data_IF_224015202625
#
_entry.id   IF_224015202625
#
_cell.length_a   1.000
_cell.length_b   1.000
_cell.length_c   1.000
_cell.angle_alpha   90.00
_cell.angle_beta   90.00
_cell.angle_gamma   90.00
#
_symmetry.space_group_name_H-M   'P 1'
#
loop_
_entity.id
_entity.type
_entity.pdbx_description
1 polymer ?
#
# COMPACT_ATOMS: atom_id res chain seq x y z
N UNK A 1 12.58 13.36 29.87
CA UNK A 1 13.24 13.31 28.65
C UNK A 1 12.17 12.84 27.76
N UNK A 2 11.84 13.81 26.67
CA UNK A 2 10.85 13.27 25.66
C UNK A 2 11.74 12.37 24.61
N UNK A 3 10.63 11.21 24.63
CA UNK A 3 11.05 9.97 24.08
C UNK A 3 10.83 10.57 22.40
N UNK A 4 11.97 10.69 21.81
CA UNK A 4 11.69 10.89 20.50
C UNK A 4 11.64 9.71 19.54
N UNK A 5 10.19 10.09 19.27
CA UNK A 5 9.57 8.54 18.30
C UNK A 5 10.01 9.23 17.00
N UNK A 6 10.84 8.03 16.76
CA UNK A 6 11.40 7.87 15.24
C UNK A 6 10.26 7.22 14.16
N UNK A 7 9.81 7.63 13.33
CA UNK A 7 8.89 7.35 12.67
C UNK A 7 9.42 5.90 11.42
N UNK A 8 8.61 5.27 10.99
CA UNK A 8 8.65 3.63 10.51
C UNK A 8 9.57 4.28 9.47
N UNK A 9 9.54 5.59 8.50
CA UNK A 9 10.36 5.21 7.73
C UNK A 9 12.05 5.72 7.86
N UNK A 10 12.22 6.83 8.53
CA UNK A 10 13.57 6.65 9.50
C UNK A 10 14.15 5.15 10.09
N UNK A 11 13.41 4.66 10.31
CA UNK A 11 13.63 3.45 11.03
C UNK A 11 13.99 2.21 9.60
N UNK A 12 13.40 2.27 8.94
CA UNK A 12 13.67 1.16 7.41
C UNK A 12 14.80 2.14 6.68
N UNK A 13 15.40 3.25 6.63
CA UNK A 13 16.30 3.90 5.78
C UNK A 13 17.41 3.41 6.71
N UNK A 14 17.79 3.44 7.86
CA UNK A 14 18.54 2.87 9.17
C UNK A 14 18.65 1.61 8.95
N UNK A 15 17.99 0.77 8.91
CA UNK A 15 18.20 -0.39 8.36
C UNK A 15 18.61 -0.94 7.28
N UNK A 16 18.30 -0.33 6.18
CA UNK A 16 18.83 -0.78 4.81
C UNK A 16 20.18 -0.35 4.64
N UNK A 17 20.80 0.85 5.28
CA UNK A 17 22.06 1.83 5.01
C UNK A 17 22.77 0.83 6.37
N UNK A 18 22.78 0.26 7.60
CA UNK A 18 23.47 -0.58 7.91
C UNK A 18 23.48 -1.60 7.91
N UNK A 19 22.25 -2.56 6.96
CA UNK A 19 22.43 -3.62 6.23
C UNK A 19 23.67 -3.82 5.53
N UNK A 20 23.71 -2.63 4.62
CA UNK A 20 24.63 -2.69 3.57
C UNK A 20 26.02 -1.86 3.99
N UNK A 21 26.19 -1.35 4.93
CA UNK A 21 27.20 -0.69 5.67
C UNK A 21 28.14 -1.92 6.25
N UNK A 22 27.55 -3.08 7.24
CA UNK A 22 27.84 -3.91 7.63
C UNK A 22 28.13 -5.52 6.59
N UNK A 23 27.26 -5.28 6.08
CA UNK A 23 26.97 -6.52 5.27
C UNK A 23 28.47 -7.26 4.50
N UNK A 24 29.67 -6.18 4.08
CA UNK A 24 30.87 -6.34 3.51
C UNK A 24 32.04 -6.83 4.80
N UNK A 25 31.57 -6.64 5.84
CA UNK A 25 32.30 -6.95 7.00
C UNK A 25 32.01 -8.03 7.81
N UNK A 26 30.69 -8.54 7.92
CA UNK A 26 30.30 -9.56 8.89
C UNK A 26 30.75 -11.15 8.00
N UNK A 27 31.23 -11.75 8.64
CA UNK A 27 31.44 -12.75 8.85
C UNK A 27 30.04 -14.11 8.22
N UNK A 28 30.14 -15.03 7.26
CA UNK A 28 28.91 -15.81 7.29
C UNK A 28 28.33 -16.41 8.64
N UNK A 29 28.82 -16.58 9.53
CA UNK A 29 27.49 -17.14 10.79
C UNK A 29 27.14 -16.06 11.19
N UNK A 30 27.24 -14.94 11.49
CA UNK A 30 26.45 -13.52 11.54
C UNK A 30 25.64 -13.60 10.74
N UNK A 31 25.54 -13.57 9.69
CA UNK A 31 24.76 -13.17 8.52
C UNK A 31 23.65 -14.30 8.77
N UNK A 32 23.94 -15.38 8.66
CA UNK A 32 22.93 -16.60 8.87
C UNK A 32 22.21 -16.64 10.73
N UNK A 33 22.10 -15.94 11.61
CA UNK A 33 21.77 -15.46 12.31
C UNK A 33 20.44 -14.84 12.01
N UNK A 34 20.79 -13.65 11.16
CA UNK A 34 19.45 -12.92 10.40
C UNK A 34 18.88 -13.43 9.28
N UNK A 35 19.25 -14.23 8.64
CA UNK A 35 18.83 -15.43 8.08
C UNK A 35 17.77 -16.07 8.61
N UNK A 36 18.34 -16.71 9.61
CA UNK A 36 17.25 -17.53 10.24
C UNK A 36 16.07 -16.97 10.96
N UNK A 37 16.13 -15.65 11.27
CA UNK A 37 15.33 -14.76 11.78
C UNK A 37 14.71 -14.26 10.69
N UNK A 38 15.08 -13.67 9.41
CA UNK A 38 13.98 -13.70 8.17
C UNK A 38 12.86 -14.88 8.17
N UNK A 39 13.60 -16.14 7.85
CA UNK A 39 12.97 -17.24 7.30
C UNK A 39 11.52 -17.44 8.50
N UNK A 40 12.02 -17.02 9.48
CA UNK A 40 10.98 -17.31 10.82
C UNK A 40 9.81 -16.16 11.11
N UNK A 41 10.54 -14.97 10.83
CA UNK A 41 9.56 -13.59 10.35
C UNK A 41 8.59 -13.43 9.22
N UNK A 42 9.32 -14.38 8.44
CA UNK A 42 8.35 -14.87 6.99
C UNK A 42 7.52 -15.73 6.88
N UNK A 43 7.66 -16.56 7.36
CA UNK A 43 6.43 -17.76 7.79
C UNK A 43 5.54 -17.31 9.07
N UNK A 44 5.65 -16.24 10.10
CA UNK A 44 4.69 -15.49 10.79
C UNK A 44 4.24 -14.58 9.20
N UNK A 45 5.04 -13.81 8.79
CA UNK A 45 3.99 -13.28 7.76
C UNK A 45 2.91 -14.35 7.07
N UNK A 46 3.30 -15.11 6.14
CA UNK A 46 2.59 -15.79 5.50
C UNK A 46 1.45 -16.23 6.23
N UNK A 47 1.93 -16.52 7.50
CA UNK A 47 0.47 -16.99 8.19
C UNK A 47 -0.59 -16.11 8.62
N UNK A 48 0.35 -14.55 9.04
CA UNK A 48 -1.33 -13.67 9.39
C UNK A 48 -1.65 -12.88 8.26
N UNK A 49 -0.88 -13.25 6.66
CA UNK A 49 -1.91 -12.44 5.53
C UNK A 49 -3.53 -13.01 5.24
N UNK A 50 -3.90 -14.52 5.50
CA UNK A 50 -5.26 -14.55 5.38
C UNK A 50 -6.21 -13.98 6.47
N UNK A 51 -5.19 -13.88 7.58
CA UNK A 51 -6.50 -13.42 8.83
C UNK A 51 -6.10 -11.85 8.82
N UNK A 52 -5.12 -11.35 8.33
CA UNK A 52 -5.42 -9.76 8.10
C UNK A 52 -6.57 -9.15 6.57
N UNK A 53 -6.57 -10.21 5.79
CA UNK A 53 -7.59 -10.11 4.52
C UNK A 53 -8.96 -10.33 5.42
N UNK A 54 -9.10 -11.55 5.85
CA UNK A 54 -10.25 -11.61 6.55
C UNK A 54 -11.18 -10.40 7.52
N UNK A 55 -10.00 -9.89 8.40
CA UNK A 55 -10.27 -9.12 9.51
C UNK A 55 -10.67 -7.57 8.94
N UNK A 56 -9.96 -7.35 8.00
CA UNK A 56 -9.90 -6.04 7.16
C UNK A 56 -10.93 -6.06 6.38
N UNK A 57 -11.27 -6.46 5.13
CA UNK A 57 -11.95 -7.07 4.01
C UNK A 57 -13.57 -6.89 4.19
N UNK A 58 -13.92 -8.20 5.46
CA UNK A 58 -14.82 -8.16 5.76
C UNK A 58 -15.68 -7.07 6.37
N UNK A 59 -15.10 -6.09 7.72
CA UNK A 59 -15.74 -5.10 7.85
C UNK A 59 -15.74 -4.17 6.77
N UNK A 60 -14.75 -3.98 5.97
CA UNK A 60 -15.01 -2.92 5.07
C UNK A 60 -16.02 -2.99 4.45
N UNK A 61 -15.77 -4.43 3.86
CA UNK A 61 -17.70 -4.74 2.67
C UNK A 61 -18.97 -4.55 3.30
N UNK A 62 -18.64 -4.70 5.05
CA UNK A 62 -20.07 -4.91 6.01
C UNK A 62 -20.52 -3.28 6.53
N UNK A 63 -19.81 -2.08 6.22
CA UNK A 63 -19.60 -0.93 6.67
C UNK A 63 -20.19 0.06 5.48
N UNK A 64 -19.28 -0.90 4.08
CA UNK A 64 -20.22 -0.36 2.78
C UNK A 64 -21.76 -0.55 2.36
N UNK A 65 -22.25 -1.83 2.98
CA UNK A 65 -23.29 -2.41 2.60
C UNK A 65 -24.45 -1.69 3.61
N UNK A 66 -24.02 -1.12 5.29
CA UNK A 66 -24.98 -0.50 5.62
C UNK A 66 -25.48 0.83 5.76
N UNK A 67 -26.43 0.92 5.28
CA UNK A 67 -27.40 2.57 4.85
C UNK A 67 -26.77 3.20 3.63
N UNK A 68 -26.12 2.82 2.97
CA UNK A 68 -25.21 3.02 1.79
C UNK A 68 -26.67 3.83 1.05
N UNK A 69 -26.70 4.90 1.53
CA UNK A 69 -27.34 6.31 0.39
C UNK A 69 -26.65 6.01 -0.48
N UNK A 70 -26.85 6.92 -1.82
CA UNK A 70 -26.77 7.37 -3.24
C UNK A 70 -25.72 7.81 -2.64
N UNK A 71 -24.99 8.45 -1.97
CA UNK A 71 -23.99 9.51 -1.98
C UNK A 71 -22.36 8.31 -1.77
N UNK A 72 -22.92 7.24 -0.39
CA UNK A 72 -21.83 6.41 -0.34
C UNK A 72 -21.55 5.61 -1.70
N UNK A 73 -22.38 5.40 -2.28
CA UNK A 73 -21.95 4.27 -3.52
C UNK A 73 -21.67 5.10 -4.40
N UNK A 74 -21.93 6.01 -4.65
CA UNK A 74 -21.16 6.84 -5.62
C UNK A 74 -19.77 7.53 -5.35
N UNK A 75 -19.31 7.62 -4.03
CA UNK A 75 -18.36 7.88 -3.23
C UNK A 75 -17.47 6.70 -3.25
N UNK A 76 -17.72 5.70 -3.12
CA UNK A 76 -16.97 4.76 -3.40
C UNK A 76 -16.63 4.07 -5.04
N UNK A 77 -17.52 4.23 -5.54
CA UNK A 77 -17.36 3.92 -7.34
C UNK A 77 -15.98 4.81 -7.78
N UNK A 78 -16.31 5.94 -7.20
CA UNK A 78 -15.37 6.94 -8.16
C UNK A 78 -14.35 6.99 -7.26
N UNK A 79 -13.87 6.85 -6.10
CA UNK A 79 -12.36 5.95 -5.48
C UNK A 79 -12.28 4.89 -6.08
N UNK A 80 -12.93 3.95 -6.09
CA UNK A 80 -12.18 2.77 -6.93
C UNK A 80 -11.78 2.99 -8.45
N UNK A 81 -12.47 4.09 -8.78
CA UNK A 81 -12.19 4.31 -10.26
C UNK A 81 -10.92 4.57 -10.27
N UNK A 82 -10.63 5.75 -9.31
CA UNK A 82 -9.46 6.81 -8.91
C UNK A 82 -8.93 5.72 -8.91
N UNK A 83 -8.62 5.11 -7.77
CA UNK A 83 -7.75 4.04 -7.62
C UNK A 83 -7.34 2.89 -8.71
N UNK A 84 -8.31 2.15 -9.67
CA UNK A 84 -7.94 1.61 -10.92
C UNK A 84 -7.13 2.09 -11.74
N UNK A 85 -7.91 3.75 -12.38
CA UNK A 85 -6.84 4.35 -12.84
C UNK A 85 -5.31 4.39 -12.52
N UNK A 86 -5.43 4.57 -11.28
CA UNK A 86 -3.47 5.06 -11.00
C UNK A 86 -2.84 3.60 -11.38
N UNK A 87 -3.72 2.68 -11.21
CA UNK A 87 -2.88 1.31 -11.17
C UNK A 87 -2.42 0.92 -12.35
N UNK A 88 -3.48 1.42 -13.30
CA UNK A 88 -3.55 1.20 -15.03
C UNK A 88 -2.24 2.28 -15.81
N UNK A 89 -2.61 3.47 -15.16
CA UNK A 89 -1.42 4.93 -15.30
C UNK A 89 -0.12 4.35 -14.70
N UNK A 90 0.08 3.51 -13.75
CA UNK A 90 1.48 2.59 -13.47
C UNK A 90 1.78 2.07 -14.48
N UNK A 91 0.67 0.98 -14.32
CA UNK A 91 1.63 -0.09 -15.50
C UNK A 91 2.22 -0.03 -16.68
N UNK A 92 1.51 0.88 -17.58
CA UNK A 92 1.43 1.64 -19.20
C UNK A 92 2.41 2.27 -19.21
N UNK A 93 2.85 3.42 -17.96
CA UNK A 93 4.25 4.13 -17.61
C UNK A 93 5.34 2.91 -17.93
N UNK A 94 4.71 1.93 -16.95
CA UNK A 94 6.07 0.92 -16.43
C UNK A 94 6.37 -0.19 -17.25
N UNK A 95 5.81 -0.31 -17.99
CA UNK A 95 5.89 -1.30 -19.30
C UNK A 95 6.63 -0.71 -20.27
N UNK A 96 6.07 0.72 -20.45
CA UNK A 96 7.33 1.68 -21.85
C UNK A 96 8.68 2.02 -21.05
N UNK A 97 8.42 2.44 -19.96
CA UNK A 97 9.52 2.68 -19.88
C UNK A 97 10.45 2.22 -18.86
N UNK A 98 10.50 1.28 -18.10
CA UNK A 98 10.58 0.41 -17.08
C UNK A 98 12.42 -0.70 -17.94
N UNK A 99 11.50 -1.07 -19.67
CA UNK A 99 12.53 -1.48 -20.56
C UNK A 99 13.66 -1.22 -20.71
N UNK A 100 14.28 -0.13 -20.32
CA UNK A 100 14.90 0.81 -20.66
C UNK A 100 15.77 1.60 -19.20
N UNK A 101 15.48 1.33 -18.30
CA UNK A 101 15.88 1.93 -16.95
C UNK A 101 16.16 0.43 -16.48
N UNK A 102 15.92 -0.69 -16.73
CA UNK A 102 16.25 -1.93 -16.45
C UNK A 102 17.00 -2.71 -17.41
N UNK A 103 18.44 -2.79 -16.70
CA UNK A 103 18.79 -4.11 -17.66
C UNK A 103 18.25 -5.52 -16.96
N UNK A 104 18.02 -6.17 -18.10
CA UNK A 104 17.83 -7.66 -17.56
C UNK A 104 19.59 -8.55 -17.11
N UNK A 105 18.73 -8.22 -15.75
CA UNK A 105 20.20 -8.74 -14.73
C UNK A 105 19.92 -10.08 -14.66
N UNK A 106 21.16 -11.04 -14.00
CA UNK A 106 20.86 -12.05 -13.74
C UNK A 106 19.51 -12.41 -12.95
N UNK A 107 18.48 -13.63 -13.22
CA UNK A 107 17.56 -13.66 -11.92
C UNK A 107 18.08 -13.39 -10.96
N UNK A 108 17.44 -12.93 -9.71
CA UNK A 108 17.64 -12.91 -8.12
C UNK A 108 18.21 -14.66 -7.42
N UNK A 109 16.73 -15.23 -8.29
CA UNK A 109 16.84 -16.59 -7.95
C UNK A 109 18.13 -17.47 -8.36
N UNK A 110 18.92 -17.13 -9.55
CA UNK A 110 20.03 -17.91 -10.23
C UNK A 110 21.24 -17.93 -9.02
N UNK A 111 21.54 -16.53 -8.29
CA UNK A 111 22.58 -16.17 -7.31
C UNK A 111 22.59 -16.54 -5.89
N UNK A 112 21.25 -16.70 -5.71
CA UNK A 112 20.85 -16.84 -4.44
C UNK A 112 20.57 -18.32 -3.98
N UNK A 113 20.54 -19.37 -4.93
CA UNK A 113 20.77 -20.19 -4.85
C UNK A 113 22.33 -20.74 -4.69
N UNK A 114 23.24 -20.67 -5.64
CA UNK A 114 24.35 -20.99 -5.64
C UNK A 114 25.16 -20.27 -4.22
N UNK A 115 25.00 -19.05 -4.09
CA UNK A 115 25.90 -18.07 -2.73
C UNK A 115 25.41 -17.68 -1.50
N UNK A 116 23.85 -18.33 -0.96
CA UNK A 116 23.37 -17.76 -0.64
C UNK A 116 23.43 -18.52 0.95
N UNK A 117 23.93 -17.67 2.02
CA UNK A 117 23.95 -18.39 3.32
C UNK A 117 22.15 -19.25 4.03
N UNK A 118 22.55 -20.42 3.91
CA UNK A 118 21.17 -21.46 4.63
C UNK A 118 20.77 -20.93 5.98
N UNK A 119 19.33 -20.56 6.49
CA UNK A 119 19.18 -20.79 7.34
C UNK A 119 20.06 -21.14 8.45
N UNK A 120 20.03 -21.55 10.16
CA UNK A 120 20.53 -22.69 10.89
C UNK A 120 19.14 -23.75 10.91
N UNK A 121 17.82 -23.42 10.94
CA UNK A 121 17.10 -23.90 10.74
C UNK A 121 15.57 -23.09 10.40
N UNK A 122 14.57 -23.79 10.09
CA UNK A 122 13.56 -23.32 9.55
C UNK A 122 11.99 -23.40 10.45
N UNK A 123 11.23 -23.02 10.96
CA UNK A 123 9.92 -22.59 11.66
C UNK A 123 8.96 -22.79 10.08
N UNK A 124 8.44 -24.39 10.13
CA UNK A 124 6.94 -24.00 9.07
C UNK A 124 6.30 -23.41 9.95
N UNK A 125 5.22 -22.43 10.01
CA UNK A 125 3.85 -22.00 10.08
C UNK A 125 2.82 -22.03 9.05
N UNK A 126 2.38 -22.84 8.67
CA UNK A 126 1.49 -22.92 7.85
C UNK A 126 0.11 -22.23 7.67
N UNK A 127 -0.12 -21.35 6.49
CA UNK A 127 -1.32 -20.44 6.74
C UNK A 127 -2.50 -21.14 6.71
N UNK A 128 -3.74 -20.65 7.77
CA UNK A 128 -4.92 -21.14 8.19
C UNK A 128 -5.49 -21.58 7.08
N UNK A 129 -6.14 -20.95 5.83
CA UNK A 129 -6.32 -21.02 4.99
C UNK A 129 -5.29 -19.93 3.40
N UNK A 130 -5.66 -20.18 2.13
CA UNK A 130 -4.66 -19.36 0.94
C UNK A 130 -5.56 -18.35 1.16
N UNK A 131 -4.91 -17.22 0.09
CA UNK A 131 -5.11 -15.83 -0.06
C UNK A 131 -6.18 -15.63 -0.44
N UNK A 132 -6.76 -16.48 -1.67
CA UNK A 132 -8.12 -16.22 -2.58
C UNK A 132 -9.43 -17.32 -1.38
N UNK A 133 -9.48 -18.19 -1.05
CA UNK A 133 -10.08 -18.51 0.13
C UNK A 133 -10.44 -17.72 1.19
N UNK A 134 -9.30 -16.79 2.10
CA UNK A 134 -9.94 -16.00 2.94
C UNK A 134 -10.48 -14.81 1.91
N UNK A 135 -10.10 -14.23 0.91
CA UNK A 135 -10.94 -13.13 0.11
C UNK A 135 -11.98 -13.47 -0.12
N UNK A 136 -12.65 -14.54 -0.60
CA UNK A 136 -13.87 -15.22 -0.70
C UNK A 136 -14.54 -15.14 0.11
N UNK A 137 -14.21 -15.72 1.75
CA UNK A 137 -14.87 -15.43 2.71
C UNK A 137 -15.41 -14.48 3.35
N UNK A 138 -14.36 -13.36 3.28
CA UNK A 138 -14.12 -12.02 3.70
C UNK A 138 -15.62 -11.33 3.00
N UNK A 139 -15.57 -11.48 1.76
CA UNK A 139 -16.90 -10.82 0.97
C UNK A 139 -17.78 -11.59 1.46
N UNK A 140 -18.16 -12.74 1.59
CA UNK A 140 -19.15 -13.99 1.92
C UNK A 140 -19.57 -13.25 2.93
N UNK A 141 -18.77 -13.22 3.76
CA UNK A 141 -18.82 -12.58 5.48
C UNK A 141 -19.64 -10.72 5.50
N UNK A 142 -18.89 -10.53 4.89
CA UNK A 142 -18.76 -9.15 4.62
C UNK A 142 -20.28 -8.83 4.35
N UNK A 143 -20.56 -8.84 2.96
CA UNK A 143 -22.13 -8.91 2.10
C UNK A 143 -23.25 -9.74 3.68
N UNK A 144 -22.73 -11.05 3.80
CA UNK A 144 -24.22 -10.99 4.76
C UNK A 144 -24.27 -10.68 6.01
N UNK A 145 -22.78 -9.96 6.75
CA UNK A 145 -23.22 -9.26 7.96
C UNK A 145 -23.68 -7.57 7.21
N UNK A 146 -23.56 -7.30 6.15
CA UNK A 146 -24.07 -5.54 5.68
C UNK A 146 -25.50 -6.14 5.52
N UNK A 147 -26.19 -7.30 4.95
CA UNK A 147 -27.76 -7.65 4.94
C UNK A 147 -27.90 -8.46 6.58
N UNK A 148 -27.77 -8.52 7.74
CA UNK A 148 -28.13 -8.80 8.71
C UNK A 148 -28.34 -7.64 9.38
N UNK A 149 -29.88 -8.01 10.52
CA UNK A 149 -30.39 -7.09 11.17
C UNK A 149 -29.57 -6.66 12.38
N UNK A 150 -29.11 -8.20 12.74
CA UNK A 150 -28.67 -8.30 14.37
C UNK A 150 -26.65 -7.73 14.02
N UNK A 151 -26.49 -6.77 14.91
CA UNK A 151 -25.01 -6.15 14.83
C UNK A 151 -23.95 -7.43 15.90
N UNK A 152 -24.50 -8.27 16.40
CA UNK A 152 -23.78 -9.35 17.22
C UNK A 152 -22.57 -10.15 16.60
N UNK A 153 -22.59 -10.64 15.76
CA UNK A 153 -21.62 -10.96 14.53
C UNK A 153 -20.77 -9.86 13.88
N UNK A 154 -21.58 -8.54 13.61
CA UNK A 154 -20.37 -7.34 13.23
C UNK A 154 -19.55 -6.81 14.33
N UNK A 155 -19.81 -7.25 15.45
CA UNK A 155 -19.46 -6.31 16.30
C UNK A 155 -17.91 -7.79 16.94
N UNK A 156 -18.42 -8.90 16.69
CA UNK A 156 -16.91 -9.96 16.94
C UNK A 156 -16.44 -9.57 15.11
N UNK A 157 -16.56 -9.46 14.39
CA UNK A 157 -15.71 -8.92 13.34
C UNK A 157 -15.22 -7.90 13.42
N UNK A 158 -15.26 -7.45 14.07
CA UNK A 158 -14.97 -5.97 14.73
C UNK A 158 -13.77 -5.84 15.39
N UNK A 159 -14.18 -6.43 16.28
CA UNK A 159 -13.11 -6.82 17.45
C UNK A 159 -12.03 -8.00 17.15
N UNK A 160 -12.65 -8.55 16.35
CA UNK A 160 -11.12 -9.40 15.53
C UNK A 160 -10.13 -8.97 14.24
N UNK A 161 -10.66 -7.63 13.52
CA UNK A 161 -10.01 -6.34 13.14
C UNK A 161 -9.16 -5.78 14.34
N UNK A 162 -9.92 -5.24 14.87
CA UNK A 162 -9.03 -4.70 16.05
C UNK A 162 -7.52 -5.36 16.31
N UNK A 163 -7.93 -6.55 16.78
CA UNK A 163 -6.97 -7.64 16.69
C UNK A 163 -5.53 -7.55 15.83
N UNK A 164 -6.51 -7.58 14.84
CA UNK A 164 -5.49 -7.96 13.35
C UNK A 164 -5.12 -6.67 13.25
N UNK A 165 -5.01 -5.52 13.45
CA UNK A 165 -4.66 -3.80 13.27
C UNK A 165 -3.69 -4.30 14.53
N UNK A 166 -4.06 -4.46 15.80
CA UNK A 166 -3.05 -4.07 16.99
C UNK A 166 -1.81 -5.49 16.58
N UNK A 167 -1.69 -6.44 16.33
CA UNK A 167 -0.73 -7.00 15.66
C UNK A 167 -0.20 -6.81 14.34
N UNK A 168 -0.53 -5.89 13.51
CA UNK A 168 0.28 -5.37 12.71
C UNK A 168 1.05 -4.42 13.69
N UNK A 169 0.46 -3.41 13.94
CA UNK A 169 1.17 -2.44 14.69
C UNK A 169 2.26 -2.82 15.98
N UNK A 170 1.44 -3.63 16.63
CA UNK A 170 2.61 -4.00 17.90
C UNK A 170 3.98 -5.28 17.91
N UNK A 171 3.67 -5.88 16.47
CA UNK A 171 4.41 -7.08 15.84
C UNK A 171 5.07 -6.30 14.96
N UNK A 172 4.38 -6.46 13.79
CA UNK A 172 4.74 -6.29 12.41
C UNK A 172 5.78 -5.31 12.00
N UNK A 173 5.67 -4.09 12.65
CA UNK A 173 5.76 -2.96 12.10
C UNK A 173 6.85 -2.57 13.38
N UNK A 174 6.51 -3.04 14.57
CA UNK A 174 8.64 -3.03 15.21
C UNK A 174 9.69 -3.59 14.60
N UNK A 175 9.02 -5.06 14.29
CA UNK A 175 10.14 -5.86 13.80
C UNK A 175 10.64 -5.63 12.38
N UNK A 176 9.98 -5.50 11.76
CA UNK A 176 9.98 -5.06 10.30
C UNK A 176 11.70 -4.45 10.07
N UNK A 177 11.84 -3.30 10.60
CA UNK A 177 13.52 -2.66 9.72
C UNK A 177 14.08 -3.96 10.33
N UNK A 178 14.71 -4.82 11.82
CA UNK A 178 15.18 -5.99 11.52
C UNK A 178 15.20 -7.08 10.82
N UNK A 179 13.85 -7.29 9.99
CA UNK A 179 13.49 -7.91 8.79
C UNK A 179 14.23 -7.26 7.27
N UNK A 180 14.02 -6.08 7.00
CA UNK A 180 14.80 -5.62 6.40
C UNK A 180 16.26 -5.38 6.31
N UNK A 181 16.83 -5.23 7.71
CA UNK A 181 18.20 -5.15 7.78
C UNK A 181 18.70 -6.39 7.16
N UNK A 182 18.16 -7.56 7.53
CA UNK A 182 18.70 -9.16 7.29
C UNK A 182 18.71 -9.29 5.88
N UNK A 183 17.53 -8.49 5.39
CA UNK A 183 17.77 -8.84 3.57
C UNK A 183 18.68 -7.84 3.05
N UNK A 184 19.31 -7.17 3.30
CA UNK A 184 19.80 -5.93 2.68
C UNK A 184 21.39 -6.50 3.29
N UNK A 185 21.73 -6.85 3.99
CA UNK A 185 22.75 -7.64 4.83
C UNK A 185 22.99 -8.87 4.04
N UNK A 186 22.24 -9.83 3.84
CA UNK A 186 22.33 -11.20 3.21
C UNK A 186 22.85 -10.51 1.32
N UNK A 187 21.69 -10.03 0.93
CA UNK A 187 22.23 -9.04 -0.63
C UNK A 187 23.33 -8.40 -0.60
N UNK A 188 23.99 -7.87 0.48
CA UNK A 188 25.43 -7.17 0.46
C UNK A 188 26.66 -8.17 0.12
N UNK A 189 26.25 -9.42 1.23
CA UNK A 189 27.29 -10.16 1.72
C UNK A 189 26.84 -10.79 0.19
N UNK A 190 26.62 -11.19 -0.73
CA UNK A 190 25.81 -11.69 -2.11
C UNK A 190 26.58 -10.98 -3.46
N UNK A 191 26.98 -9.68 -2.85
CA UNK A 191 27.24 -8.56 -3.94
C UNK A 191 25.79 -8.21 -4.92
N UNK A 192 24.42 -8.52 -4.44
CA UNK A 192 23.74 -8.48 -5.13
C UNK A 192 22.86 -6.59 -5.09
N UNK A 193 23.36 -5.88 -3.73
CA UNK A 193 22.77 -5.02 -3.41
C UNK A 193 22.90 -3.55 -4.55
N UNK A 194 24.53 -3.34 -4.78
CA UNK A 194 24.32 -2.34 -5.64
C UNK A 194 23.18 -2.25 -7.05
N UNK A 195 22.87 -3.29 -7.77
CA UNK A 195 22.42 -3.27 -8.87
C UNK A 195 20.74 -3.02 -8.98
N UNK A 196 20.65 -3.37 -7.35
CA UNK A 196 18.87 -3.59 -6.95
C UNK A 196 18.63 -1.78 -6.43
N UNK A 197 19.64 -1.47 -5.87
CA UNK A 197 19.63 -0.03 -5.79
C UNK A 197 19.55 0.91 -6.99
N UNK A 198 20.59 0.57 -7.84
CA UNK A 198 20.28 1.45 -8.77
C UNK A 198 19.51 1.37 -9.97
N UNK A 199 18.87 0.28 -9.70
CA UNK A 199 17.26 0.39 -10.25
C UNK A 199 15.95 0.40 -9.49
N UNK A 200 16.33 0.48 -8.54
CA UNK A 200 15.35 1.22 -7.41
C UNK A 200 15.56 3.35 -7.43
N UNK A 201 16.45 3.78 -7.46
CA UNK A 201 16.78 5.16 -7.41
C UNK A 201 16.10 5.50 -8.81
N UNK A 202 15.83 4.88 -9.92
CA UNK A 202 15.11 5.30 -11.27
C UNK A 202 13.96 5.01 -11.10
N UNK A 203 13.10 4.08 -11.01
CA UNK A 203 12.10 3.62 -10.37
C UNK A 203 11.23 4.47 -9.39
N UNK A 204 11.85 4.84 -8.34
CA UNK A 204 11.02 5.86 -6.90
C UNK A 204 11.14 6.93 -8.17
N UNK A 205 11.90 7.96 -9.23
CA UNK A 205 12.30 8.92 -9.64
C UNK A 205 11.24 9.08 -10.70
N UNK A 206 10.32 7.77 -11.33
CA UNK A 206 9.70 7.54 -12.17
C UNK A 206 7.90 7.61 -11.39
N UNK A 207 8.23 6.70 -10.12
CA UNK A 207 6.99 6.71 -9.20
C UNK A 207 6.36 8.44 -8.83
N UNK A 208 7.57 9.20 -8.46
CA UNK A 208 7.50 10.37 -8.10
C UNK A 208 6.99 11.63 -9.14
N UNK A 209 7.07 11.42 -10.41
CA UNK A 209 7.16 11.87 -11.63
C UNK A 209 5.69 11.62 -12.00
N UNK A 210 5.02 10.48 -11.77
CA UNK A 210 3.76 10.19 -11.86
C UNK A 210 2.48 10.26 -10.78
N UNK A 211 3.17 10.45 -9.29
CA UNK A 211 2.41 11.11 -8.37
C UNK A 211 1.83 12.69 -8.81
N UNK A 212 2.69 13.17 -8.78
CA UNK A 212 2.86 14.50 -9.61
C UNK A 212 1.94 14.61 -10.62
N UNK A 213 1.71 13.91 -11.35
CA UNK A 213 1.06 13.96 -12.75
C UNK A 213 -0.53 13.57 -12.22
N UNK A 214 -0.47 12.69 -11.21
CA UNK A 214 -1.61 11.62 -11.46
C UNK A 214 -2.42 12.82 -10.17
N UNK A 215 -2.11 13.55 -9.18
CA UNK A 215 -2.66 14.75 -8.68
C UNK A 215 -3.08 16.08 -9.78
N UNK A 216 -2.42 16.31 -10.44
CA UNK A 216 -2.66 17.18 -11.74
C UNK A 216 -4.34 17.10 -12.49
N UNK A 217 -3.98 15.66 -12.88
CA UNK A 217 -5.19 15.16 -13.81
C UNK A 217 -6.41 14.77 -12.86
N UNK A 218 -6.14 14.37 -11.34
CA UNK A 218 -7.53 14.29 -10.19
C UNK A 218 -8.15 15.76 -10.46
N UNK A 219 -7.00 16.96 -10.07
CA UNK A 219 -7.60 17.95 -10.13
C UNK A 219 -8.26 18.51 -11.21
N UNK A 220 -7.40 18.13 -11.71
CA UNK A 220 -8.17 19.03 -13.57
C UNK A 220 -9.57 18.32 -14.10
N UNK A 221 -9.85 16.79 -13.88
CA UNK A 221 -10.81 16.45 -13.91
C UNK A 221 -11.99 17.31 -12.95
N UNK A 222 -11.77 17.04 -11.52
CA UNK A 222 -12.42 18.16 -10.50
C UNK A 222 -12.77 19.30 -11.20
N UNK A 223 -11.68 20.23 -11.61
CA UNK A 223 -12.11 21.51 -12.18
C UNK A 223 -12.83 21.81 -13.59
N UNK A 224 -13.27 20.60 -14.26
CA UNK A 224 -14.56 20.36 -15.11
C UNK A 224 -15.68 20.42 -14.91
N UNK A 225 -15.72 19.68 -13.18
CA UNK A 225 -16.95 19.80 -12.84
C UNK A 225 -17.12 21.17 -11.87
N UNK A 226 -16.09 21.74 -11.26
CA UNK A 226 -16.45 22.63 -10.42
C UNK A 226 -16.37 24.33 -11.30
N UNK A 227 -15.62 24.30 -12.51
CA UNK A 227 -15.31 25.25 -13.06
C UNK A 227 -14.41 26.19 -12.45
N UNK A 228 -13.43 25.98 -11.99
CA UNK A 228 -12.55 26.41 -11.48
C UNK A 228 -11.04 25.84 -11.80
N UNK A 229 -9.74 27.12 -11.63
CA UNK A 229 -8.39 26.94 -11.96
C UNK A 229 -7.89 25.80 -11.08
N UNK A 230 -7.74 24.16 -12.23
CA UNK A 230 -7.47 22.94 -11.31
C UNK A 230 -5.75 23.36 -10.06
N UNK A 231 -4.58 23.79 -10.70
CA UNK A 231 -3.37 24.61 -10.22
C UNK A 231 -3.91 25.66 -8.38
N UNK A 232 -4.86 26.31 -8.76
CA UNK A 232 -5.04 26.96 -7.22
C UNK A 232 -6.29 26.08 -6.69
N UNK A 233 -6.83 24.45 -7.03
CA UNK A 233 -7.74 23.98 -6.23
C UNK A 233 -6.86 23.22 -5.15
N UNK A 234 -5.51 22.70 -5.86
CA UNK A 234 -4.28 21.78 -5.75
C UNK A 234 -3.81 22.40 -4.70
N UNK A 235 -3.23 23.27 -4.94
CA UNK A 235 -2.77 24.48 -4.41
C UNK A 235 -3.33 24.73 -2.92
N UNK A 236 -3.90 25.02 -2.92
CA UNK A 236 -4.97 24.64 -1.29
C UNK A 236 -4.61 23.19 -0.76
N UNK A 237 -4.77 22.77 -1.21
CA UNK A 237 -4.44 21.25 -0.65
C UNK A 237 -3.18 20.92 0.31
N UNK A 238 -1.92 21.92 -0.44
CA UNK A 238 -0.63 21.46 0.18
C UNK A 238 -0.56 21.21 1.62
N UNK A 239 -1.12 22.03 2.53
CA UNK A 239 -1.33 21.98 4.30
C UNK A 239 -1.56 20.19 4.15
N UNK A 240 -2.38 19.97 3.93
CA UNK A 240 -2.72 18.32 3.75
C UNK A 240 -1.24 17.61 3.17
N UNK A 241 -0.63 17.76 2.12
CA UNK A 241 -0.16 17.16 1.39
C UNK A 241 0.99 16.93 2.19
N UNK A 242 1.91 18.04 3.03
CA UNK A 242 2.50 18.21 3.55
C UNK A 242 2.79 17.63 5.05
N UNK A 243 1.59 17.87 5.66
CA UNK A 243 0.90 16.97 7.03
C UNK A 243 0.69 15.75 6.71
N UNK A 244 0.35 14.96 5.58
CA UNK A 244 0.63 13.46 5.14
C UNK A 244 2.14 12.62 5.28
N UNK A 245 2.84 13.92 4.31
CA UNK A 245 4.23 13.27 4.34
C UNK A 245 4.60 13.07 6.18
N UNK A 246 4.50 14.05 6.77
CA UNK A 246 5.26 13.77 8.05
C UNK A 246 4.44 12.87 8.80
N UNK A 247 2.72 12.66 9.22
CA UNK A 247 2.59 11.73 9.55
C UNK A 247 2.00 10.08 8.74
N UNK A 248 2.66 10.01 7.35
CA UNK A 248 2.10 8.90 6.79
C UNK A 248 1.09 8.19 6.67
N UNK A 249 0.05 8.84 7.99
CA UNK A 249 -1.04 8.15 8.10
C UNK A 249 -2.58 8.78 7.23
N UNK A 250 -3.40 8.85 6.37
CA UNK A 250 -4.57 9.15 5.95
C UNK A 250 -5.49 9.65 7.09
N UNK A 251 -5.63 8.45 8.02
CA UNK A 251 -6.68 8.43 9.21
C UNK A 251 -6.39 10.00 9.95
N UNK A 252 -4.99 9.81 10.81
CA UNK A 252 -4.28 11.08 10.99
C UNK A 252 -4.54 12.91 10.45
N UNK A 253 -4.34 12.52 9.19
CA UNK A 253 -4.46 13.77 8.46
C UNK A 253 -5.96 14.02 7.96
N UNK A 254 -6.88 13.20 8.59
CA UNK A 254 -8.32 14.13 8.15
C UNK A 254 -8.50 15.28 8.45
N UNK A 255 -8.64 16.21 10.06
CA UNK A 255 -8.81 17.41 10.41
C UNK A 255 -8.38 18.29 9.01
N UNK A 256 -6.98 18.13 8.69
CA UNK A 256 -6.09 19.39 7.80
C UNK A 256 -6.62 18.99 6.21
N UNK A 257 -7.21 17.67 5.97
CA UNK A 257 -7.50 17.62 4.33
C UNK A 257 -8.74 18.25 4.60
N UNK A 258 -9.95 17.89 5.62
CA UNK A 258 -11.11 18.79 5.83
C UNK A 258 -11.36 19.80 5.75
N UNK A 259 -10.70 20.39 6.58
CA UNK A 259 -10.37 21.85 6.39
C UNK A 259 -9.97 22.38 4.99
N UNK A 260 -8.94 22.06 4.01
CA UNK A 260 -8.86 22.51 2.96
C UNK A 260 -9.66 22.15 1.92
N UNK A 261 -9.79 20.59 2.18
CA UNK A 261 -11.39 20.82 1.04
C UNK A 261 -12.53 21.61 1.23
N UNK A 262 -12.72 22.05 2.38
CA UNK A 262 -13.96 23.25 3.10
C UNK A 262 -13.63 24.69 2.04
N UNK A 263 -12.18 24.69 2.29
CA UNK A 263 -11.19 25.94 1.71
C UNK A 263 -11.56 26.06 0.16
N UNK A 264 -11.71 25.07 -0.30
CA UNK A 264 -11.60 24.51 -1.68
C UNK A 264 -13.39 24.65 -2.17
N UNK A 265 -14.34 24.96 -1.17
CA UNK A 265 -15.76 25.27 -1.45
C UNK A 265 -16.84 24.22 -1.02
N UNK A 266 -16.60 23.18 -0.74
CA UNK A 266 -17.30 21.75 -0.85
C UNK A 266 -17.85 22.26 0.88
N UNK A 267 -18.81 21.92 0.28
CA UNK A 267 -20.42 22.11 1.46
C UNK A 267 -19.77 21.01 2.95
N UNK A 268 -19.78 21.84 4.39
CA UNK A 268 -19.37 20.75 5.38
C UNK A 268 -20.13 19.38 5.28
N UNK A 269 -20.82 19.46 5.25
CA UNK A 269 -21.91 17.63 5.58
C UNK A 269 -21.39 17.03 4.33
N UNK A 270 -20.92 17.09 3.39
CA UNK A 270 -20.22 16.76 2.04
C UNK A 270 -18.74 16.19 2.36
N UNK A 271 -18.38 17.03 2.40
CA UNK A 271 -16.36 17.33 3.28
C UNK A 271 -16.65 16.28 4.40
N UNK A 272 -17.70 16.60 5.35
CA UNK A 272 -17.67 15.91 6.77
C UNK A 272 -17.80 14.19 6.58
N UNK A 273 -18.25 13.96 5.01
CA UNK A 273 -18.72 12.27 5.01
C UNK A 273 -17.57 12.04 3.97
N UNK A 274 -17.61 12.38 2.75
CA UNK A 274 -16.24 12.24 2.04
C UNK A 274 -15.19 12.21 2.18
N UNK A 275 -14.33 13.02 2.85
CA UNK A 275 -13.33 13.37 3.48
C UNK A 275 -12.78 11.62 4.38
N UNK A 276 -13.52 11.67 5.78
CA UNK A 276 -13.20 10.60 6.91
C UNK A 276 -13.34 9.04 5.46
N UNK A 277 -14.13 8.90 4.59
CA UNK A 277 -14.56 7.88 3.86
C UNK A 277 -13.33 7.65 3.19
N UNK A 278 -12.92 8.52 1.82
CA UNK A 278 -11.93 8.61 1.06
C UNK A 278 -10.69 8.27 2.00
N UNK A 279 -10.12 8.22 2.83
CA UNK A 279 -9.00 8.14 3.91
C UNK A 279 -8.92 6.74 4.26
N UNK A 280 -10.10 6.26 3.96
CA UNK A 280 -10.01 4.68 4.13
C UNK A 280 -10.10 3.93 2.81
N UNK A 281 -10.55 4.26 1.70
CA UNK A 281 -11.24 3.62 0.66
C UNK A 281 -10.69 3.83 -0.46
N UNK A 282 -9.64 5.28 -0.67
CA UNK A 282 -8.96 6.08 -2.20
C UNK A 282 -7.90 5.76 -1.47
N UNK A 283 -7.51 4.82 -2.46
CA UNK A 283 -5.57 4.95 -2.20
C UNK A 283 -4.56 4.88 -3.23
N UNK A 284 -5.03 5.44 -4.81
CA UNK A 284 -5.04 5.69 -5.66
C UNK A 284 -3.11 6.28 -6.01
N UNK A 285 -2.42 6.57 -5.09
CA UNK A 285 -0.79 7.08 -4.58
C UNK A 285 -0.32 5.69 -3.79
N UNK A 286 -0.81 4.99 -3.02
CA UNK A 286 -0.67 3.52 -2.83
C UNK A 286 -0.79 2.54 -3.54
N UNK A 287 -1.75 2.39 -4.71
CA UNK A 287 -1.75 1.61 -5.75
C UNK A 287 -0.75 1.93 -6.83
N UNK A 288 -0.81 3.00 -7.36
CA UNK A 288 0.65 3.31 -8.32
C UNK A 288 1.65 2.78 -7.88
N UNK A 289 1.83 2.99 -6.99
CA UNK A 289 3.85 2.41 -6.32
C UNK A 289 3.87 1.38 -6.15
N UNK A 290 2.48 0.22 -5.66
CA UNK A 290 2.59 -0.87 -5.39
C UNK A 290 2.70 -1.73 -7.24
N UNK A 291 1.93 -1.16 -8.31
CA UNK A 291 1.87 -1.65 -9.25
C UNK A 291 3.34 -1.43 -10.27
N UNK A 292 4.06 -0.43 -9.83
CA UNK A 292 5.13 0.34 -10.44
C UNK A 292 6.12 -0.79 -10.21
N UNK A 293 6.14 -1.00 -8.57
CA UNK A 293 7.30 -1.61 -7.58
C UNK A 293 7.13 -2.99 -8.15
N UNK A 294 5.95 -3.50 -8.20
CA UNK A 294 5.88 -5.40 -8.72
C UNK A 294 6.17 -5.38 -9.93
N UNK A 295 6.16 -4.49 -11.25
CA UNK A 295 6.16 -4.51 -12.37
C UNK A 295 7.98 -4.61 -12.75
N UNK A 296 8.35 -3.72 -11.72
CA UNK A 296 9.92 -3.23 -11.98
C UNK A 296 10.49 -4.96 -11.19
N UNK A 297 10.42 -5.58 -10.05
CA UNK A 297 10.80 -6.32 -9.42
C UNK A 297 10.60 -7.46 -10.46
N UNK A 298 9.63 -7.65 -11.00
CA UNK A 298 9.22 -8.82 -12.08
C UNK A 298 9.95 -9.06 -13.15
N UNK A 299 10.08 -7.52 -13.67
CA UNK A 299 10.91 -7.30 -14.65
C UNK A 299 12.54 -7.50 -14.65
N UNK A 300 12.91 -6.99 -13.23
CA UNK A 300 14.12 -7.67 -12.78
C UNK A 300 15.07 -8.92 -12.40
N UNK A 301 13.55 -9.54 -12.05
CA UNK A 301 13.71 -10.95 -12.13
C UNK A 301 13.75 -12.01 -13.39
N UNK A 302 13.67 -11.25 -14.09
CA UNK A 302 12.75 -12.42 -15.78
C UNK A 302 10.98 -13.14 -15.34
N UNK A 303 10.68 -12.40 -14.68
CA UNK A 303 9.26 -13.26 -14.33
C UNK A 303 8.10 -12.91 -15.47
N UNK A 304 7.46 -13.76 -16.19
CA UNK A 304 6.92 -13.33 -16.91
C UNK A 304 5.79 -12.51 -16.73
N UNK A 305 5.19 -11.38 -17.91
CA UNK A 305 4.30 -10.55 -17.04
C UNK A 305 3.98 -10.43 -18.59
N UNK A 306 2.25 -10.09 -18.68
CA UNK A 306 1.58 -9.23 -19.62
C UNK A 306 0.51 -8.16 -19.00
N UNK A 307 -0.14 -7.75 -19.97
CA UNK A 307 -1.76 -7.04 -19.79
C UNK A 307 -2.79 -7.92 -18.81
N UNK A 308 -3.02 -8.72 -18.91
CA UNK A 308 -4.01 -9.66 -18.31
C UNK A 308 -3.93 -9.78 -17.19
N UNK A 309 -2.23 -10.11 -16.52
CA UNK A 309 -2.25 -10.67 -15.61
C UNK A 309 -2.35 -9.19 -14.49
N UNK A 310 -1.49 -8.28 -14.59
CA UNK A 310 -1.62 -7.12 -14.06
C UNK A 310 -2.97 -6.37 -14.09
N UNK A 311 -4.12 -6.32 -15.34
CA UNK A 311 -5.32 -5.86 -15.32
C UNK A 311 -6.22 -6.70 -14.02
N UNK A 312 -5.85 -7.91 -14.23
CA UNK A 312 -6.56 -9.24 -12.69
C UNK A 312 -5.51 -8.51 -11.61
N UNK A 313 -4.59 -8.23 -11.32
CA UNK A 313 -4.29 -7.42 -10.20
C UNK A 313 -4.30 -6.31 -9.93
N UNK A 314 -3.93 -5.57 -11.02
CA UNK A 314 -5.01 -3.77 -10.33
C UNK A 314 -6.60 -3.95 -10.12
N UNK A 315 -7.48 -5.14 -10.51
CA UNK A 315 -8.74 -5.29 -10.02
C UNK A 315 -8.38 -5.88 -8.44
N UNK A 316 -8.03 -6.38 -8.41
CA UNK A 316 -7.88 -7.17 -7.21
C UNK A 316 -7.10 -6.15 -6.38
N UNK A 317 -6.56 -5.65 -6.05
CA UNK A 317 -5.51 -4.56 -5.44
C UNK A 317 -6.54 -3.49 -4.93
N UNK A 318 -7.39 -2.85 -6.43
CA UNK A 318 -8.36 -1.77 -5.99
C UNK A 318 -9.20 -2.26 -4.50
N UNK A 319 -9.67 -3.49 -5.24
CA UNK A 319 -10.71 -4.51 -3.85
C UNK A 319 -9.73 -4.26 -2.41
N UNK A 320 -8.85 -4.49 -2.58
CA UNK A 320 -7.79 -4.94 -1.50
C UNK A 320 -7.39 -3.50 -0.70
N UNK A 321 -7.15 -2.49 -1.61
CA UNK A 321 -6.95 -1.31 -1.20
C UNK A 321 -8.17 -0.26 -0.38
N UNK A 322 -9.51 -0.97 -0.84
CA UNK A 322 -10.90 -0.73 0.30
C UNK A 322 -10.86 -1.13 1.65
N UNK A 323 -9.97 -2.41 1.68
CA UNK A 323 -10.12 -3.06 3.12
C UNK A 323 -8.61 -2.46 4.20
N UNK A 324 -7.51 -1.85 3.15
CA UNK A 324 -6.37 -1.77 4.05
C UNK A 324 -6.51 -0.12 4.67
N UNK A 325 -5.95 -0.60 6.38
CA UNK A 325 -5.83 0.47 7.31
C UNK A 325 -5.08 1.26 7.04
N UNK A 326 -5.40 2.87 7.30
CA UNK A 326 -5.11 3.96 6.97
C UNK A 326 -3.93 4.67 7.57
N UNK A 327 -2.91 3.35 8.08
CA UNK A 327 -1.52 3.37 8.90
C UNK A 327 -0.33 3.04 8.46
N UNK A 328 0.35 3.45 8.74
CA UNK A 328 1.83 3.90 8.01
C UNK A 328 2.12 1.82 7.32
N UNK A 329 2.30 1.56 6.24
CA UNK A 329 2.45 0.28 5.86
C UNK A 329 1.18 -0.61 5.86
N UNK A 330 0.02 0.00 5.96
CA UNK A 330 -1.02 -0.82 6.09
C UNK A 330 -1.26 -1.78 4.88
N UNK A 331 -1.51 -0.39 3.90
CA UNK A 331 -1.72 -0.70 2.10
C UNK A 331 -0.85 -1.91 1.42
N UNK A 332 1.03 -2.03 2.20
CA UNK A 332 1.70 -2.88 1.75
C UNK A 332 1.21 -4.10 1.98
N UNK A 333 1.07 -3.89 3.40
CA UNK A 333 1.13 -5.05 4.34
C UNK A 333 -0.71 -6.05 4.18
N UNK A 334 -1.45 -5.17 3.39
CA UNK A 334 -2.59 -5.78 2.52
C UNK A 334 -2.79 -6.62 1.25
N UNK A 335 -1.74 -6.40 0.73
CA UNK A 335 -1.40 -5.97 -1.09
C UNK A 335 -0.60 -7.83 -0.95
N UNK A 336 0.14 -8.16 0.36
CA UNK A 336 1.04 -9.49 0.53
C UNK A 336 0.35 -10.23 -0.03
N UNK A 337 -0.79 -10.65 0.18
CA UNK A 337 -1.26 -11.84 -0.41
C UNK A 337 -1.53 -11.93 -1.93
N UNK A 338 -1.69 -11.06 -2.33
CA UNK A 338 -2.67 -10.67 -3.78
C UNK A 338 -0.89 -10.97 -4.61
N UNK A 339 0.47 -10.03 -4.40
CA UNK A 339 1.32 -10.11 -4.60
C UNK A 339 1.98 -11.65 -4.58
N UNK A 340 1.86 -12.26 -3.44
CA UNK A 340 2.50 -13.86 -3.51
C UNK A 340 1.23 -14.74 -4.54
N UNK A 341 -0.23 -14.97 -4.29
CA UNK A 341 -0.94 -15.55 -4.88
C UNK A 341 -0.98 -14.86 -6.71
N UNK A 342 -1.13 -14.29 -6.90
CA UNK A 342 -1.31 -13.78 -8.28
C UNK A 342 0.05 -13.16 -9.30
N UNK A 343 1.29 -12.61 -8.42
CA UNK A 343 2.38 -12.53 -9.33
C UNK A 343 3.59 -13.39 -8.58
N UNK A 344 2.95 -14.34 -8.15
CA UNK A 344 4.17 -15.51 -7.21
C UNK A 344 5.21 -14.94 -6.87
N UNK A 345 5.14 -13.71 -6.09
CA UNK A 345 6.14 -12.80 -5.01
C UNK A 345 6.47 -14.08 -3.75
N UNK A 346 7.64 -14.70 -4.23
CA UNK A 346 8.50 -14.92 -3.01
C UNK A 346 8.83 -14.18 -2.16
N UNK A 347 9.28 -15.14 -0.95
CA UNK A 347 9.71 -14.13 0.56
C UNK A 347 10.47 -12.94 0.20
N UNK A 348 11.21 -13.25 -0.42
CA UNK A 348 12.79 -12.05 -1.20
C UNK A 348 11.87 -10.80 -1.51
N UNK A 349 11.14 -11.38 -3.06
CA UNK A 349 10.24 -10.45 -3.72
C UNK A 349 9.03 -9.36 -2.67
N UNK A 350 8.64 -10.07 -1.98
CA UNK A 350 8.04 -9.39 -0.92
C UNK A 350 8.56 -8.70 -0.03
N UNK A 351 9.71 -9.50 0.48
CA UNK A 351 10.59 -8.04 1.29
C UNK A 351 10.85 -6.81 1.12
N UNK A 352 11.16 -6.93 -0.50
CA UNK A 352 12.01 -5.99 -1.39
C UNK A 352 10.84 -4.95 -1.52
N UNK A 353 9.72 -5.39 -1.50
CA UNK A 353 8.37 -4.84 -1.74
C UNK A 353 7.90 -3.86 -0.84
N UNK A 354 8.06 -4.40 -0.13
CA UNK A 354 7.97 -3.60 1.76
C UNK A 354 8.77 -2.69 1.90
N UNK A 355 10.39 -2.82 1.62
CA UNK A 355 11.20 -1.64 1.31
C UNK A 355 10.75 -0.60 0.99
N UNK A 356 10.89 -1.03 -0.83
CA UNK A 356 10.50 -0.07 -1.46
C UNK A 356 9.03 0.75 -1.48
N UNK A 357 7.90 0.38 -0.59
CA UNK A 357 6.81 0.63 -0.21
C UNK A 357 6.93 1.72 0.69
N UNK A 358 7.85 1.11 1.87
CA UNK A 358 7.90 2.33 3.14
C UNK A 358 9.00 3.33 2.71
N UNK A 359 9.53 3.18 1.90
CA UNK A 359 10.60 4.39 1.42
C UNK A 359 9.67 5.47 1.39
N UNK A 360 8.69 4.88 0.27
CA UNK A 360 7.98 5.91 -0.59
C UNK A 360 6.42 6.67 0.21
N UNK A 361 6.20 5.53 1.28
CA UNK A 361 4.70 5.41 2.00
C UNK A 361 4.48 7.17 2.62
N UNK A 362 5.24 7.84 2.82
CA UNK A 362 5.07 9.36 3.06
C UNK A 362 4.08 9.90 1.62
N UNK A 363 4.70 9.60 0.58
CA UNK A 363 4.56 10.79 -0.55
C UNK A 363 3.43 9.71 -1.08
N UNK A 364 3.24 8.48 -1.10
CA UNK A 364 1.95 7.54 -1.32
C UNK A 364 0.80 8.07 -0.87
N UNK A 365 0.89 8.31 0.76
CA UNK A 365 -0.04 8.65 1.46
C UNK A 365 -0.72 10.54 1.68
N UNK A 366 0.64 11.32 0.86
CA UNK A 366 0.42 12.57 0.50
C UNK A 366 -0.53 12.74 -0.57
N UNK A 367 -0.23 12.25 -1.49
CA UNK A 367 -1.23 11.90 -2.96
C UNK A 367 -2.55 11.16 -2.61
N UNK A 368 -2.81 10.17 -1.79
CA UNK A 368 -4.06 9.92 -1.25
C UNK A 368 -4.91 10.62 -0.87
N UNK A 369 -4.53 11.18 0.18
CA UNK A 369 -5.18 12.54 1.14
C UNK A 369 -5.53 13.80 0.10
N UNK A 370 -4.22 14.18 -1.03
CA UNK A 370 -4.96 15.33 -1.05
C UNK A 370 -5.67 14.90 -2.58
N UNK A 371 -5.93 13.44 -3.01
CA UNK A 371 -6.96 13.24 -4.46
C UNK A 371 -8.27 12.96 -3.59
N UNK A 372 -8.20 12.99 -2.34
CA UNK A 372 -9.90 12.80 -1.56
C UNK A 372 -10.27 14.19 -1.44
N UNK A 373 -9.47 15.42 -1.62
CA UNK A 373 -10.40 16.49 -2.05
C UNK A 373 -11.08 17.02 -3.26
N UNK A 374 -10.21 16.04 -4.48
CA UNK A 374 -10.68 16.15 -5.51
C UNK A 374 -11.88 15.42 -5.88
N UNK A 375 -11.68 13.97 -5.28
CA UNK A 375 -13.44 13.68 -5.16
C UNK A 375 -14.26 14.17 -4.26
N UNK A 376 -14.05 14.53 -3.54
CA UNK A 376 -15.17 15.48 -2.69
C UNK A 376 -15.21 16.76 -3.68
N UNK A 377 -14.58 17.58 -4.21
CA UNK A 377 -15.62 18.57 -5.39
C UNK A 377 -16.35 17.89 -6.27
N UNK A 378 -16.05 16.73 -6.89
CA UNK A 378 -16.77 15.90 -7.90
C UNK A 378 -18.12 15.73 -7.22
N UNK A 379 -17.75 15.00 -5.83
CA UNK A 379 -19.13 14.53 -5.38
C UNK A 379 -19.82 15.67 -4.54
N UNK A 380 -19.50 16.88 -4.24
CA UNK A 380 -20.49 17.71 -3.84
C UNK A 380 -20.87 18.69 -5.06
N UNK A 381 -20.00 18.55 -6.52
CA UNK A 381 -20.88 18.94 -7.31
C UNK A 381 -22.57 18.06 -7.96
N UNK A 382 -21.90 16.50 -8.24
CA UNK A 382 -22.81 15.66 -8.37
C UNK A 382 -24.23 15.71 -7.17
N UNK A 383 -24.11 16.00 -5.94
CA UNK A 383 -24.91 15.87 -4.59
C UNK A 383 -25.72 17.14 -4.47
N UNK A 384 -24.54 18.10 -4.32
CA UNK A 384 -24.85 19.20 -3.62
C UNK A 384 -26.35 19.92 -5.08
N UNK A 385 -26.44 19.78 -6.19
CA UNK A 385 -27.65 20.23 -7.32
C UNK A 385 -29.28 19.51 -6.76
N UNK A 386 -28.91 17.85 -5.75
CA UNK A 386 -30.19 17.68 -4.97
C UNK A 386 -30.74 17.96 -4.00
N UNK A 387 -30.72 19.59 -3.77
CA UNK A 387 -31.23 19.96 -2.72
C UNK A 387 -31.34 21.52 -3.03
N UNK A 388 -31.58 21.89 -4.68
CA UNK A 388 -32.75 22.84 -5.16
C UNK A 388 -33.65 22.05 -5.75
#
# INVERSE_FOLDING_TARGET
MKKIHIGLLPRIIIAILLGIAVGHFFPASLVRIFVTFNGIFSEFLNFSIPLIILGLVTIAIADIGKGAGKMLIVTALIAYGATLFSGFLSYFTGSTLFPSLIEPGRPLEEVSEAQGILPFFSVAIPPLMNVMTSLVLAFTLGLGLAALRSDALKNVARDFQEIIVRMISAVILPLLPLYIFGIFLNMTHSGQVFSILMVFIKIIGVIFALHIFLLIFQYSIAALFVQRNPFKLLGRMLPAYFTALGTQSSAATIPVTLEQTKKNGVSADIAGFVVPLCATIHLSGSTLKIVACALALMMMQGMPFDFSLFAGFIFMLGITMIAAPGVPGGAIMASLGILQSMLGFDESAQALMIALYIAMDSFGTACNVTGDGAIALIIDKIMGKSKQ
#
